data_IF_557264557772
#
_entry.id   IF_557264557772
#
_cell.length_a   1.000
_cell.length_b   1.000
_cell.length_c   1.000
_cell.angle_alpha   90.00
_cell.angle_beta   90.00
_cell.angle_gamma   90.00
#
_symmetry.space_group_name_H-M   'P 1'
#
loop_
_entity.id
_entity.type
_entity.pdbx_description
1 polymer ?
#
# COMPACT_ATOMS: atom_id res chain seq x y z
N UNK A 1 15.78 -4.28 6.13
CA UNK A 1 14.12 -6.00 6.54
C UNK A 1 13.17 -4.85 4.93
N UNK A 2 12.69 -6.56 4.49
CA UNK A 2 12.11 -6.39 3.56
C UNK A 2 10.56 -6.42 4.07
N UNK A 3 9.49 -5.37 3.57
CA UNK A 3 7.83 -5.47 3.22
C UNK A 3 7.48 -6.70 3.33
N UNK A 4 6.71 -7.19 4.16
CA UNK A 4 5.48 -8.10 4.72
C UNK A 4 4.17 -8.03 3.99
N UNK A 5 3.70 -8.77 3.54
CA UNK A 5 2.12 -8.78 3.03
C UNK A 5 1.57 -7.96 3.89
N UNK A 6 0.91 -8.15 4.93
CA UNK A 6 0.21 -7.07 5.58
C UNK A 6 0.68 -5.59 5.23
N UNK A 7 2.14 -5.31 5.21
CA UNK A 7 2.15 -4.38 5.26
C UNK A 7 1.45 -3.61 3.79
N UNK A 8 1.84 -4.32 3.23
CA UNK A 8 1.50 -3.95 1.61
C UNK A 8 0.02 -3.79 1.45
N UNK A 9 -1.19 -4.44 2.20
CA UNK A 9 -2.55 -4.42 2.24
C UNK A 9 -2.75 -3.72 3.29
N UNK A 10 -2.29 -3.10 4.33
CA UNK A 10 -2.19 -2.10 4.94
C UNK A 10 -2.28 -0.59 4.55
N UNK A 11 -0.88 -0.30 4.28
CA UNK A 11 -0.39 0.70 2.80
C UNK A 11 -1.37 1.19 1.83
N UNK A 12 -2.13 -0.07 1.18
CA UNK A 12 -2.84 0.69 0.10
C UNK A 12 -4.47 1.19 0.46
N UNK A 13 -4.96 0.03 1.97
CA UNK A 13 -6.14 0.36 2.12
C UNK A 13 -6.13 1.59 2.48
N UNK A 14 -5.14 2.12 3.83
CA UNK A 14 -4.85 3.59 3.75
C UNK A 14 -4.84 4.24 3.06
N UNK A 15 -4.05 4.53 1.96
CA UNK A 15 -3.87 5.87 0.83
C UNK A 15 -5.04 5.62 0.32
N UNK A 16 -5.63 4.54 0.12
CA UNK A 16 -6.84 4.44 -0.87
C UNK A 16 -7.90 5.01 0.10
N UNK A 17 -8.13 4.96 1.33
CA UNK A 17 -9.30 5.37 2.11
C UNK A 17 -9.37 6.98 2.18
N UNK A 18 -8.05 6.98 2.04
CA UNK A 18 -7.55 8.50 2.70
C UNK A 18 -7.98 9.65 1.40
N UNK A 19 -7.23 9.12 0.23
CA UNK A 19 -7.64 9.55 -1.35
C UNK A 19 -9.08 9.85 -1.23
N UNK A 20 -9.90 8.72 -1.15
CA UNK A 20 -11.39 8.53 -1.39
C UNK A 20 -12.11 9.92 -0.81
N UNK A 21 -11.81 9.97 0.70
CA UNK A 21 -11.94 11.20 1.81
C UNK A 21 -11.46 12.64 1.28
N UNK A 22 -10.79 12.85 0.43
CA UNK A 22 -9.71 13.74 0.10
C UNK A 22 -9.09 14.12 1.08
N UNK A 23 -8.66 13.44 2.13
CA UNK A 23 -7.34 14.05 3.03
C UNK A 23 -6.19 13.64 2.91
N UNK A 24 -5.37 14.73 2.61
CA UNK A 24 -3.83 14.45 2.24
C UNK A 24 -3.39 14.09 3.64
N UNK A 25 -2.05 13.22 3.51
CA UNK A 25 -0.71 12.95 4.48
C UNK A 25 0.50 12.85 4.29
N UNK A 26 0.94 12.69 5.07
CA UNK A 26 2.79 12.66 5.03
C UNK A 26 2.93 11.53 5.21
N UNK A 27 4.32 10.81 4.61
CA UNK A 27 4.75 9.71 5.04
C UNK A 27 6.27 10.39 5.95
N UNK A 28 6.63 9.53 7.05
CA UNK A 28 7.85 9.85 7.64
C UNK A 28 8.73 8.90 6.92
N UNK A 29 9.62 9.70 6.20
CA UNK A 29 10.50 8.76 5.39
C UNK A 29 11.92 8.56 6.24
N UNK A 30 12.17 9.21 7.47
CA UNK A 30 13.47 9.11 8.05
C UNK A 30 14.02 8.10 8.44
N UNK A 31 13.78 6.95 8.71
CA UNK A 31 13.63 5.99 9.33
C UNK A 31 13.83 4.40 8.48
N UNK A 32 12.64 4.54 7.58
CA UNK A 32 12.06 3.52 6.99
C UNK A 32 12.32 3.53 5.54
N UNK A 33 12.39 4.56 4.61
CA UNK A 33 12.56 5.25 3.48
C UNK A 33 13.46 5.79 2.59
N UNK A 34 14.06 6.69 3.55
CA UNK A 34 15.11 7.49 3.12
C UNK A 34 16.09 6.90 3.37
N UNK A 35 17.45 7.38 3.28
CA UNK A 35 18.74 7.03 3.74
C UNK A 35 19.19 8.62 3.92
N UNK A 36 19.13 9.22 4.63
CA UNK A 36 20.11 10.77 5.43
C UNK A 36 21.17 11.10 4.76
N UNK A 37 22.04 9.74 5.16
CA UNK A 37 23.32 10.27 5.00
C UNK A 37 23.49 9.09 3.00
N UNK A 38 22.77 9.10 3.05
CA UNK A 38 23.17 8.15 1.69
C UNK A 38 22.86 9.18 0.36
N UNK A 39 21.69 10.02 1.18
CA UNK A 39 20.79 11.28 0.03
C UNK A 39 19.94 10.10 -1.03
N UNK A 40 19.71 8.87 -0.22
CA UNK A 40 18.99 8.04 -1.39
C UNK A 40 17.46 7.35 -0.59
N UNK A 41 16.65 7.11 -1.73
CA UNK A 41 15.56 5.85 -1.31
C UNK A 41 16.08 4.59 -0.97
N UNK A 42 15.80 3.88 -0.29
CA UNK A 42 16.08 2.42 0.05
C UNK A 42 15.55 1.92 -0.31
N UNK A 43 16.04 0.99 -1.38
CA UNK A 43 15.54 0.28 -2.55
C UNK A 43 14.65 -0.84 -2.00
N UNK A 44 15.07 -1.42 -1.19
CA UNK A 44 14.00 -2.83 -0.13
C UNK A 44 12.61 -2.32 0.38
N UNK A 45 12.83 -0.96 0.26
CA UNK A 45 11.53 -0.26 0.75
C UNK A 45 10.81 0.54 -0.13
N UNK A 46 10.90 0.82 -1.49
CA UNK A 46 10.37 1.57 -2.68
C UNK A 46 9.38 0.99 -3.04
N UNK A 47 9.16 -0.04 -3.04
CA UNK A 47 7.63 -0.69 -3.71
C UNK A 47 6.74 -0.89 -2.31
N UNK A 48 6.92 -0.38 -1.31
CA UNK A 48 5.91 -0.33 0.05
C UNK A 48 5.77 1.36 -0.30
N UNK A 49 7.23 2.10 -0.57
CA UNK A 49 6.39 3.49 -0.52
C UNK A 49 5.63 4.09 -1.59
N UNK A 50 5.58 3.35 -2.87
CA UNK A 50 4.63 3.45 -3.84
C UNK A 50 3.36 2.91 -3.70
N UNK A 51 3.22 2.11 -3.09
CA UNK A 51 1.72 1.48 -2.17
C UNK A 51 0.99 2.43 -1.97
N UNK A 52 1.92 3.62 -1.17
CA UNK A 52 1.18 4.46 -0.43
C UNK A 52 1.22 5.84 -1.02
N UNK A 53 2.27 6.55 -2.10
CA UNK A 53 1.97 7.59 -2.83
C UNK A 53 1.24 7.55 -3.82
N UNK A 54 1.05 6.22 -4.42
CA UNK A 54 0.66 5.98 -5.41
C UNK A 54 -0.41 4.48 -5.79
N UNK A 55 -1.58 4.70 -5.13
CA UNK A 55 -2.02 3.38 -4.53
C UNK A 55 -2.92 3.18 -5.77
N UNK A 56 -3.06 2.34 -6.59
CA UNK A 56 -3.94 1.71 -7.11
C UNK A 56 -5.20 1.10 -6.09
N UNK A 57 -6.29 1.80 -6.19
CA UNK A 57 -7.34 1.80 -5.76
C UNK A 57 -8.40 1.01 -6.41
N UNK A 58 -9.36 0.29 -5.48
CA UNK A 58 -10.38 0.22 -6.32
C UNK A 58 -11.33 1.14 -6.40
N UNK A 59 -12.09 1.34 -7.87
CA UNK A 59 -13.04 2.23 -8.94
C UNK A 59 -14.11 1.62 -8.55
N UNK A 60 -15.62 2.16 -7.72
CA UNK A 60 -16.48 2.18 -7.46
C UNK A 60 -17.32 1.87 -9.14
N UNK A 61 -17.55 0.25 -9.30
CA UNK A 61 -17.68 -0.29 -10.81
C UNK A 61 -16.92 -0.70 -11.84
N UNK A 62 -15.28 -1.24 -11.21
CA UNK A 62 -15.02 -1.97 -12.09
C UNK A 62 -15.50 -3.42 -11.43
N UNK A 63 -15.93 -4.00 -12.32
CA UNK A 63 -16.26 -5.60 -12.06
C UNK A 63 -14.48 -5.89 -12.06
N UNK A 64 -14.24 -7.26 -11.17
CA UNK A 64 -12.37 -7.72 -11.28
C UNK A 64 -13.13 -8.32 -12.12
N UNK A 65 -11.73 -8.03 -12.95
CA UNK A 65 -11.69 -9.23 -14.64
C UNK A 65 -11.79 -11.05 -14.08
N UNK A 66 -12.71 -11.25 -14.62
CA UNK A 66 -13.13 -12.90 -14.43
C UNK A 66 -12.04 -13.86 -15.11
N UNK A 67 -11.01 -13.86 -14.05
CA UNK A 67 -9.54 -14.63 -14.29
C UNK A 67 -9.28 -14.96 -13.18
N UNK A 68 -9.59 -16.36 -12.54
CA UNK A 68 -9.19 -16.93 -11.60
C UNK A 68 -8.95 -16.81 -10.29
N UNK A 69 -10.62 -16.94 -10.26
CA UNK A 69 -10.52 -17.38 -8.07
C UNK A 69 -10.01 -18.42 -7.73
N UNK A 70 -8.89 -18.09 -7.04
CA UNK A 70 -8.55 -19.42 -5.96
C UNK A 70 -8.51 -18.64 -5.17
N UNK A 71 -9.98 -19.77 -4.31
CA UNK A 71 -10.84 -20.04 -3.26
C UNK A 71 -9.58 -20.47 -2.27
N UNK A 72 -9.14 -19.02 -1.48
CA UNK A 72 -9.02 -19.12 0.06
C UNK A 72 -9.35 -17.93 1.15
N UNK A 73 -10.54 -17.72 1.29
CA UNK A 73 -10.80 -18.86 2.28
C UNK A 73 -11.13 -17.44 3.65
N UNK A 74 -12.86 -16.88 3.83
CA UNK A 74 -13.04 -16.38 4.63
C UNK A 74 -12.09 -15.95 6.37
N UNK A 75 -11.70 -14.62 6.42
CA UNK A 75 -11.58 -14.29 7.58
C UNK A 75 -12.11 -13.17 7.67
N UNK A 76 -13.41 -12.97 8.06
CA UNK A 76 -14.53 -12.04 8.65
C UNK A 76 -14.19 -12.97 10.22
N UNK A 77 -13.39 -12.08 10.67
CA UNK A 77 -13.32 -12.50 12.30
C UNK A 77 -14.17 -11.55 13.16
N UNK A 78 -14.70 -11.52 14.12
CA UNK A 78 -15.77 -10.84 14.49
C UNK A 78 -15.72 -9.74 15.26
#
# INVERSE_FOLDING_TARGET
MTPVASQFAFARFMACELKKAHIPYAINADTQFYDGEEGAWRPAQEPLLNAMIAPECETPGKKPARGTLNRLSLMRYP
#
